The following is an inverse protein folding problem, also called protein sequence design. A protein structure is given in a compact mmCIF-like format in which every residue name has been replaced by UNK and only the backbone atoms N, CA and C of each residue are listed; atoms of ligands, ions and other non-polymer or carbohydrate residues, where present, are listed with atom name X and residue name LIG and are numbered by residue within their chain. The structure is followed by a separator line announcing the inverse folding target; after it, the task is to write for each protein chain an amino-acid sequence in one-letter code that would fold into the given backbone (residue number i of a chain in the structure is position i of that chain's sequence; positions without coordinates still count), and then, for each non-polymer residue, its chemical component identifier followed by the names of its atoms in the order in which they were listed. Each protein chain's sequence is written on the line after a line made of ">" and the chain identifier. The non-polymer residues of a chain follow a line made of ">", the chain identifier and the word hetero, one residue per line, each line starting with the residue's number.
data_IF_173945692787
#
_entry.id   IF_173945692787
#
_cell.length_a   1.000
_cell.length_b   1.000
_cell.length_c   1.000
_cell.angle_alpha   90.00
_cell.angle_beta   90.00
_cell.angle_gamma   90.00
#
_symmetry.space_group_name_H-M   'P 1'
#
loop_
_entity.id
_entity.type
_entity.pdbx_description
1 polymer ?
#
# COMPACT_ATOMS: atom_id res chain seq x y z
N UNK A 1 1.45 -39.13 -16.49
CA UNK A 1 1.69 -38.15 -15.38
C UNK A 1 0.79 -36.84 -15.55
N UNK A 2 0.06 -36.63 -14.60
CA UNK A 2 -0.46 -35.90 -14.66
C UNK A 2 0.86 -34.20 -14.90
N UNK A 3 0.43 -33.59 -15.84
CA UNK A 3 1.39 -32.19 -15.62
C UNK A 3 0.41 -31.55 -14.28
N UNK A 4 1.55 -30.99 -13.43
CA UNK A 4 1.13 -29.73 -12.50
C UNK A 4 0.31 -29.30 -13.05
N UNK A 5 -1.23 -28.70 -12.55
CA UNK A 5 -2.05 -28.12 -13.20
C UNK A 5 -1.84 -26.67 -12.94
N UNK A 6 -1.34 -25.63 -14.02
CA UNK A 6 -0.63 -24.27 -14.30
C UNK A 6 -1.93 -23.81 -13.09
N UNK A 7 -0.88 -23.34 -12.31
CA UNK A 7 -1.35 -22.16 -11.11
C UNK A 7 -1.59 -20.83 -11.62
N UNK A 8 -2.96 -20.08 -12.04
CA UNK A 8 -3.31 -18.89 -12.44
C UNK A 8 -3.35 -18.02 -11.32
N UNK A 9 -3.41 -16.75 -11.58
CA UNK A 9 -2.75 -15.74 -10.87
C UNK A 9 -4.06 -14.45 -11.47
N UNK A 10 -4.69 -14.22 -10.48
CA UNK A 10 -5.35 -12.62 -10.68
C UNK A 10 -4.33 -11.73 -9.78
N UNK A 11 -4.44 -10.74 -10.70
CA UNK A 11 -4.02 -9.10 -10.37
C UNK A 11 -5.31 -8.23 -10.14
N UNK A 12 -5.27 -7.38 -8.56
CA UNK A 12 -6.32 -6.67 -7.86
C UNK A 12 -5.91 -5.37 -7.99
N UNK A 13 -6.42 -4.35 -8.44
CA UNK A 13 -6.24 -3.25 -7.86
C UNK A 13 -7.76 -2.26 -7.32
N UNK A 14 -7.00 -1.33 -6.83
CA UNK A 14 -8.49 -0.52 -6.15
C UNK A 14 -7.82 1.36 -6.35
N UNK A 15 -8.65 2.10 -6.94
CA UNK A 15 -7.76 3.19 -7.35
C UNK A 15 -9.30 3.99 -7.03
N UNK A 16 -8.61 5.60 -7.09
CA UNK A 16 -9.35 6.70 -7.02
C UNK A 16 -8.33 7.98 -7.09
N UNK A 17 -8.84 8.32 -8.22
CA UNK A 17 -8.12 9.66 -9.36
C UNK A 17 -6.68 9.27 -9.53
N UNK A 18 -6.35 8.49 -10.44
CA UNK A 18 -5.07 7.57 -10.68
C UNK A 18 -5.02 7.79 -12.23
N UNK A 19 -5.25 8.45 -12.71
CA UNK A 19 -5.49 8.92 -14.36
C UNK A 19 -4.06 8.53 -14.69
N UNK A 20 -2.75 8.81 -14.20
CA UNK A 20 -1.32 9.19 -14.45
C UNK A 20 -1.22 7.53 -14.35
N UNK A 21 -1.03 7.04 -13.43
CA UNK A 21 -0.71 5.89 -12.81
C UNK A 21 -1.64 4.27 -13.63
N UNK A 22 -2.62 4.67 -13.67
CA UNK A 22 -3.54 3.62 -13.66
C UNK A 22 -3.08 2.55 -15.13
N UNK A 23 -2.74 3.42 -16.12
CA UNK A 23 -2.17 2.38 -17.69
C UNK A 23 -1.25 1.82 -17.48
N UNK A 24 -0.30 2.72 -16.66
CA UNK A 24 1.05 1.96 -16.78
C UNK A 24 1.17 0.82 -15.71
N UNK A 25 0.28 0.86 -14.48
CA UNK A 25 0.13 -0.45 -13.41
C UNK A 25 -0.80 -1.40 -14.03
N UNK A 26 -1.45 -1.18 -14.83
CA UNK A 26 -2.30 -2.32 -15.87
C UNK A 26 -1.07 -2.84 -16.67
N UNK A 27 -0.59 -2.16 -17.14
CA UNK A 27 0.56 -2.89 -18.78
C UNK A 27 1.55 -3.71 -17.76
N UNK A 28 2.20 -3.29 -16.72
CA UNK A 28 3.17 -4.20 -15.79
C UNK A 28 2.32 -5.32 -14.86
N UNK A 29 0.70 -5.28 -15.33
CA UNK A 29 0.06 -6.79 -14.93
C UNK A 29 -0.39 -7.68 -15.77
N UNK A 30 -0.16 -6.98 -17.01
CA UNK A 30 -1.26 -7.82 -18.13
C UNK A 30 -0.41 -9.34 -18.37
N UNK A 31 0.71 -9.88 -17.63
CA UNK A 31 1.25 -11.13 -17.42
C UNK A 31 0.41 -11.68 -16.54
N UNK A 32 -0.57 -11.48 -15.84
CA UNK A 32 -1.66 -12.02 -15.08
C UNK A 32 -2.65 -12.95 -15.99
N UNK A 33 -3.67 -13.92 -15.46
CA UNK A 33 -4.09 -14.42 -16.09
C UNK A 33 -5.83 -13.87 -15.83
N UNK A 34 -5.80 -12.68 -14.98
CA UNK A 34 -7.53 -12.26 -14.33
C UNK A 34 -6.56 -10.55 -14.40
N UNK A 35 -7.24 -9.80 -14.35
CA UNK A 35 -7.00 -8.37 -13.73
C UNK A 35 -8.36 -7.87 -13.71
N UNK A 36 -8.45 -7.43 -12.41
CA UNK A 36 -9.53 -6.48 -11.88
C UNK A 36 -9.64 -5.38 -10.83
N UNK A 37 -10.28 -4.17 -11.92
CA UNK A 37 -9.89 -3.02 -11.12
C UNK A 37 -11.16 -2.57 -10.27
N UNK A 38 -11.28 -1.90 -9.42
CA UNK A 38 -12.55 -1.46 -8.61
C UNK A 38 -11.95 -0.32 -8.27
N UNK A 39 -13.23 0.91 -8.92
CA UNK A 39 -12.78 2.45 -9.16
C UNK A 39 -13.55 2.88 -7.91
N UNK A 40 -13.02 3.88 -7.15
CA UNK A 40 -13.92 4.30 -6.02
C UNK A 40 -15.16 5.55 -6.52
N UNK A 41 -15.58 5.64 -7.93
CA UNK A 41 -16.14 6.80 -8.77
C UNK A 41 -14.81 7.89 -8.57
N UNK A 42 -14.01 7.54 -9.61
CA UNK A 42 -13.27 8.80 -9.55
C UNK A 42 -13.61 9.68 -10.79
N UNK A 43 -13.23 10.77 -10.39
CA UNK A 43 -13.71 12.14 -10.68
C UNK A 43 -13.09 12.57 -12.35
N UNK A 44 -11.97 12.05 -12.36
CA UNK A 44 -10.91 12.23 -13.69
C UNK A 44 -10.97 10.54 -14.83
N UNK A 45 -10.08 10.56 -15.39
CA UNK A 45 -9.99 9.70 -16.62
C UNK A 45 -9.94 8.08 -16.18
N UNK A 46 -9.60 7.99 -15.04
CA UNK A 46 -9.00 6.20 -14.22
C UNK A 46 -10.31 5.76 -14.63
N UNK A 47 -11.17 5.50 -14.69
CA UNK A 47 -12.19 4.75 -14.95
C UNK A 47 -12.31 4.35 -16.32
N UNK A 48 -12.19 5.22 -17.20
CA UNK A 48 -12.21 5.42 -18.97
C UNK A 48 -10.96 4.80 -19.54
N UNK A 49 -10.03 4.71 -18.83
CA UNK A 49 -8.44 4.51 -19.00
C UNK A 49 -8.45 2.60 -18.67
N UNK A 50 -8.54 2.67 -17.48
CA UNK A 50 -9.12 1.21 -16.94
C UNK A 50 -10.14 -0.11 -17.79
N UNK A 51 -11.15 0.72 -18.19
CA UNK A 51 -11.93 0.13 -18.99
C UNK A 51 -11.48 0.17 -20.71
N UNK A 52 -10.95 0.69 -20.88
CA UNK A 52 -10.18 0.62 -22.66
C UNK A 52 -9.89 -0.54 -22.51
N UNK A 53 -8.86 -1.48 -21.87
CA UNK A 53 -7.86 -2.75 -21.44
C UNK A 53 -9.13 -3.75 -21.89
N UNK A 54 -9.27 -4.80 -23.06
CA UNK A 54 -9.87 -5.58 -23.07
C UNK A 54 -9.70 -6.84 -21.82
N UNK A 55 -8.62 -6.91 -20.94
CA UNK A 55 -8.08 -7.70 -20.55
C UNK A 55 -8.41 -7.72 -18.73
N UNK A 56 -8.98 -6.41 -18.91
CA UNK A 56 -9.14 -5.89 -17.24
C UNK A 56 -10.83 -5.78 -16.99
N UNK A 57 -11.15 -6.33 -16.37
CA UNK A 57 -12.76 -6.07 -15.39
C UNK A 57 -13.05 -4.78 -14.47
N UNK A 58 -13.33 -3.95 -14.87
CA UNK A 58 -13.58 -2.46 -14.10
C UNK A 58 -15.00 -2.82 -13.66
N UNK A 59 -15.15 -2.47 -11.94
CA UNK A 59 -15.98 -2.41 -11.44
C UNK A 59 -15.88 -0.95 -10.76
N UNK A 60 -17.15 -0.57 -10.32
CA UNK A 60 -17.43 0.65 -9.58
C UNK A 60 -18.05 0.09 -8.08
N UNK A 61 -16.98 1.04 -6.89
CA UNK A 61 -17.94 0.57 -5.85
C UNK A 61 -17.68 2.04 -4.70
N UNK A 62 -18.56 2.64 -3.77
CA UNK A 62 -18.18 4.05 -3.47
C UNK A 62 -17.45 2.99 -1.63
N UNK A 63 -16.04 3.96 -2.00
CA UNK A 63 -15.33 4.13 -0.44
C UNK A 63 -15.68 4.21 0.57
N UNK A 64 -15.70 3.27 1.04
CA UNK A 64 -15.91 3.23 2.80
C UNK A 64 -14.74 3.30 3.89
N UNK A 65 -14.06 2.12 3.62
CA UNK A 65 -12.13 1.91 3.90
C UNK A 65 -11.35 1.47 2.82
N UNK A 66 -10.38 1.46 3.27
CA UNK A 66 -9.33 0.37 2.77
C UNK A 66 -9.80 -1.18 2.78
N UNK A 67 -10.29 -1.52 3.85
CA UNK A 67 -10.44 -3.09 4.54
C UNK A 67 -11.49 -3.52 3.77
N UNK A 68 -12.99 -3.17 3.84
CA UNK A 68 -13.58 -3.30 3.07
C UNK A 68 -13.45 -3.08 0.95
N UNK A 69 -13.00 -2.43 0.65
CA UNK A 69 -12.67 -2.44 -0.69
C UNK A 69 -11.75 -3.30 -1.00
N UNK A 70 -10.83 -3.22 -0.49
CA UNK A 70 -9.91 -4.84 -0.46
C UNK A 70 -10.55 -6.01 -0.26
N UNK A 71 -11.65 -6.50 0.30
CA UNK A 71 -12.51 -7.37 0.53
C UNK A 71 -13.14 -7.90 -0.69
N UNK A 72 -13.82 -6.68 -0.75
CA UNK A 72 -14.50 -6.16 -2.06
C UNK A 72 -13.94 -7.21 -3.48
N UNK A 73 -12.43 -5.92 -3.66
CA UNK A 73 -11.93 -6.66 -4.70
C UNK A 73 -11.40 -8.22 -4.54
N UNK A 74 -10.64 -8.64 -3.27
CA UNK A 74 -10.64 -9.95 -3.18
C UNK A 74 -12.12 -11.19 -3.62
N UNK A 75 -12.93 -10.43 -3.60
CA UNK A 75 -14.78 -11.35 -3.73
C UNK A 75 -14.46 -11.30 -4.85
N UNK A 76 -14.47 -10.80 -5.98
CA UNK A 76 -14.54 -10.75 -7.39
C UNK A 76 -13.63 -11.66 -7.65
N UNK A 77 -12.29 -12.02 -7.64
CA UNK A 77 -11.14 -12.59 -7.98
C UNK A 77 -11.43 -14.00 -8.42
N UNK A 78 -11.19 -14.51 -9.59
CA UNK A 78 -11.45 -15.91 -9.87
C UNK A 78 -10.62 -16.97 -8.92
N UNK A 79 -9.36 -16.71 -8.97
CA UNK A 79 -8.39 -17.57 -9.09
C UNK A 79 -7.69 -17.60 -7.64
N UNK A 80 -7.17 -18.63 -7.48
CA UNK A 80 -6.11 -19.04 -5.92
C UNK A 80 -5.75 -17.84 -5.52
N UNK A 81 -4.18 -17.52 -6.50
CA UNK A 81 -3.31 -16.95 -6.64
C UNK A 81 -3.44 -14.82 -6.57
N UNK A 82 -3.21 -14.46 -5.80
CA UNK A 82 -3.71 -12.97 -5.76
C UNK A 82 -2.19 -12.50 -5.42
N UNK A 83 -2.22 -11.19 -6.73
CA UNK A 83 -1.99 -10.10 -6.98
C UNK A 83 -2.03 -8.37 -6.59
N UNK A 84 -2.24 -8.43 -5.04
CA UNK A 84 -3.33 -7.24 -4.59
C UNK A 84 -1.97 -6.04 -5.53
N UNK A 85 -1.89 -4.94 -6.21
CA UNK A 85 -0.92 -3.80 -6.10
C UNK A 85 -1.51 -2.15 -6.17
N UNK A 86 -1.00 -1.29 -5.55
CA UNK A 86 -1.71 -0.38 -5.55
C UNK A 86 -1.49 0.73 -6.79
N UNK A 87 -2.10 1.22 -6.97
CA UNK A 87 -1.79 2.32 -8.39
C UNK A 87 -0.45 2.73 -8.82
N UNK A 88 -0.06 3.21 -7.83
CA UNK A 88 1.16 3.95 -7.88
C UNK A 88 2.73 2.83 -7.65
N UNK A 89 2.10 1.77 -7.31
CA UNK A 89 3.88 0.34 -7.86
C UNK A 89 3.40 0.24 -8.80
N UNK A 90 5.03 -0.27 -9.29
CA UNK A 90 5.59 -1.27 -10.67
C UNK A 90 6.35 -1.92 -10.17
N UNK A 91 5.78 -3.29 -10.59
CA UNK A 91 6.37 -4.80 -10.95
C UNK A 91 7.79 -4.51 -11.90
N UNK A 92 9.21 -4.76 -11.30
CA UNK A 92 10.46 -4.76 -12.49
C UNK A 92 10.36 -6.25 -13.29
N UNK A 93 10.56 -6.48 -14.41
CA UNK A 93 10.60 -7.61 -15.42
C UNK A 93 11.01 -8.68 -14.27
N UNK A 94 11.66 -8.68 -13.78
CA UNK A 94 12.56 -9.95 -12.83
C UNK A 94 11.61 -10.18 -11.74
N UNK A 95 10.87 -9.04 -10.50
CA UNK A 95 9.78 -9.84 -10.09
C UNK A 95 8.50 -10.25 -11.16
N UNK A 96 8.25 -9.97 -12.07
CA UNK A 96 7.20 -10.46 -12.63
C UNK A 96 7.68 -11.78 -13.06
N UNK A 97 8.73 -12.29 -13.56
CA UNK A 97 9.43 -13.54 -13.54
C UNK A 97 9.18 -14.36 -12.71
N UNK A 98 9.86 -13.61 -10.97
CA UNK A 98 9.86 -14.73 -9.97
C UNK A 98 8.92 -14.85 -9.49
N UNK A 99 7.57 -14.05 -9.63
CA UNK A 99 5.75 -14.01 -9.10
C UNK A 99 5.42 -15.17 -10.35
N UNK A 100 5.71 -15.20 -11.78
CA UNK A 100 5.10 -15.66 -12.34
C UNK A 100 5.79 -17.59 -11.71
N UNK A 101 7.32 -17.58 -11.53
CA UNK A 101 8.01 -19.23 -11.22
C UNK A 101 7.41 -19.72 -9.89
N UNK A 102 7.20 -18.72 -8.76
CA UNK A 102 7.05 -18.86 -7.35
C UNK A 102 5.82 -19.49 -7.02
N UNK A 103 4.29 -18.99 -8.11
CA UNK A 103 3.25 -19.25 -7.92
C UNK A 103 3.54 -20.72 -8.34
N UNK A 104 3.97 -20.76 -9.53
CA UNK A 104 4.03 -22.43 -9.95
C UNK A 104 4.80 -23.91 -8.80
N UNK A 105 5.73 -23.39 -8.00
CA UNK A 105 6.20 -24.06 -7.01
C UNK A 105 5.12 -25.14 -5.95
N UNK A 106 5.54 -26.53 -5.77
CA UNK A 106 4.84 -27.57 -5.19
C UNK A 106 4.94 -26.86 -3.63
N UNK A 107 5.89 -26.26 -3.30
CA UNK A 107 6.18 -26.04 -2.06
C UNK A 107 6.11 -24.32 -1.78
N UNK A 108 5.82 -23.69 -2.65
CA UNK A 108 4.72 -22.26 -2.06
C UNK A 108 4.16 -22.09 -0.55
N UNK A 109 4.59 -20.94 -0.85
CA UNK A 109 4.11 -20.65 0.79
C UNK A 109 3.16 -19.47 0.25
N UNK A 110 2.16 -19.93 1.82
CA UNK A 110 0.52 -19.13 1.31
C UNK A 110 0.79 -17.26 1.20
N UNK A 111 2.24 -16.66 1.30
CA UNK A 111 2.14 -15.51 1.18
C UNK A 111 3.79 -15.04 0.67
N UNK A 112 3.62 -13.94 0.25
CA UNK A 112 5.17 -13.31 -0.02
C UNK A 112 5.28 -11.68 0.49
N UNK A 113 6.47 -11.62 1.09
CA UNK A 113 6.89 -10.05 1.23
C UNK A 113 7.81 -9.80 -0.05
N UNK A 114 7.07 -8.67 -0.10
CA UNK A 114 8.34 -8.02 -1.10
C UNK A 114 8.89 -6.94 -0.55
N UNK A 115 10.22 -7.20 -1.00
CA UNK A 115 10.73 -4.93 -0.52
C UNK A 115 10.64 -4.31 -0.93
N UNK A 116 10.42 -2.75 -0.93
CA UNK A 116 10.14 -1.72 -1.66
C UNK A 116 11.23 -1.03 -1.84
N UNK A 117 11.29 -0.51 -2.88
CA UNK A 117 11.98 0.88 -3.26
C UNK A 117 11.05 1.96 -3.35
N UNK A 118 11.37 2.45 -2.38
CA UNK A 118 10.28 4.08 -2.31
C UNK A 118 11.10 5.30 -3.21
N UNK A 119 10.34 5.49 -4.13
CA UNK A 119 10.24 6.57 -4.98
C UNK A 119 9.95 7.96 -4.39
N UNK A 120 10.75 9.32 -4.41
CA UNK A 120 9.75 10.71 -4.02
C UNK A 120 10.86 11.67 -5.29
N UNK A 121 9.59 12.19 -5.76
CA UNK A 121 9.90 12.87 -6.92
C UNK A 121 10.88 12.42 -7.66
N UNK A 122 10.81 10.93 -8.39
CA UNK A 122 11.50 10.24 -9.26
C UNK A 122 12.69 9.91 -8.38
N UNK A 123 13.35 10.21 -7.63
CA UNK A 123 14.47 9.68 -6.58
C UNK A 123 13.92 8.54 -5.62
N UNK A 124 14.86 7.51 -6.17
CA UNK A 124 14.87 6.87 -4.82
C UNK A 124 15.65 7.33 -3.51
N UNK A 125 14.76 6.90 -2.73
CA UNK A 125 15.26 6.91 -1.05
C UNK A 125 15.96 5.75 -0.51
N UNK A 126 16.88 5.89 0.09
CA UNK A 126 17.63 5.13 0.74
C UNK A 126 17.67 4.49 1.95
N UNK A 127 17.70 5.94 2.38
CA UNK A 127 17.01 5.75 3.90
C UNK A 127 15.90 6.23 4.33
N UNK A 128 15.78 7.25 5.59
CA UNK A 128 14.43 7.97 6.09
C UNK A 128 13.60 7.22 6.62
N UNK A 129 13.76 5.98 7.04
CA UNK A 129 13.09 4.70 7.75
C UNK A 129 12.62 3.91 6.67
N UNK A 130 12.82 4.12 5.61
CA UNK A 130 12.56 2.95 4.08
C UNK A 130 13.37 1.98 3.91
N UNK A 131 14.82 1.59 4.22
CA UNK A 131 15.67 0.88 4.08
C UNK A 131 14.95 -0.70 4.27
N UNK A 132 14.37 -1.38 5.16
CA UNK A 132 13.42 -2.30 5.74
C UNK A 132 12.09 -2.41 5.33
N UNK A 133 11.52 -1.88 4.28
CA UNK A 133 10.29 -1.20 4.54
C UNK A 133 9.56 -2.80 3.00
N UNK A 134 8.85 -2.96 3.45
CA UNK A 134 8.23 -4.66 2.83
C UNK A 134 6.58 -4.45 3.11
N UNK A 135 6.16 -5.35 1.58
CA UNK A 135 4.48 -5.71 2.02
C UNK A 135 4.64 -6.68 1.66
N UNK A 136 2.98 -7.34 1.77
CA UNK A 136 2.86 -8.69 1.17
C UNK A 136 1.53 -8.18 0.59
N UNK A 137 1.92 -8.42 -1.06
CA UNK A 137 1.27 -8.07 -2.30
C UNK A 137 0.98 -9.66 -2.89
N UNK A 138 1.44 -10.39 -3.33
CA UNK A 138 1.40 -12.09 -3.99
C UNK A 138 1.02 -12.68 -2.51
N UNK A 139 -0.05 -13.55 -2.40
CA UNK A 139 -0.72 -14.78 -1.35
C UNK A 139 -1.80 -15.52 -2.24
N UNK A 140 -2.23 -16.75 -1.35
CA UNK A 140 -3.03 -17.03 -1.83
C UNK A 140 -4.68 -16.86 -1.16
N UNK A 141 -5.54 -16.55 -1.32
CA UNK A 141 -6.82 -15.97 -1.71
C UNK A 141 -7.42 -16.85 0.19
N UNK A 142 -7.61 -18.12 0.06
CA UNK A 142 -7.80 -19.02 0.86
C UNK A 142 -7.18 -18.99 2.21
N UNK A 143 -6.19 -18.07 2.14
CA UNK A 143 -4.87 -18.36 3.30
C UNK A 143 -5.39 -16.99 4.04
N UNK A 144 -5.90 -15.69 2.94
CA UNK A 144 -5.63 -14.38 3.74
C UNK A 144 -6.94 -13.50 3.54
N UNK A 145 -7.07 -12.54 4.71
CA UNK A 145 -8.68 -11.77 4.84
C UNK A 145 -7.57 -10.26 4.92
N UNK A 146 -8.14 -9.02 4.83
CA UNK A 146 -8.04 -8.11 5.17
C UNK A 146 -8.73 -7.75 6.46
N UNK A 147 -8.43 -7.52 7.71
CA UNK A 147 -8.92 -7.25 8.90
C UNK A 147 -9.75 -5.93 8.89
N UNK A 148 -10.90 -6.00 8.51
CA UNK A 148 -12.40 -4.91 8.57
C UNK A 148 -11.99 -4.13 10.23
N UNK A 149 -11.28 -4.68 11.26
CA UNK A 149 -11.75 -3.83 12.46
C UNK A 149 -10.50 -2.78 12.65
N UNK A 150 -9.28 -2.80 11.70
CA UNK A 150 -8.19 -1.90 11.58
C UNK A 150 -8.56 -0.80 10.69
N UNK A 151 -8.96 0.56 10.91
CA UNK A 151 -9.29 1.87 10.09
C UNK A 151 -7.89 2.08 9.59
N UNK A 152 -6.71 1.26 9.62
CA UNK A 152 -5.24 2.24 8.93
C UNK A 152 -4.25 0.76 9.56
N UNK A 153 -3.42 0.44 8.45
CA UNK A 153 -2.32 -0.72 8.18
C UNK A 153 -3.61 -1.69 8.48
N UNK A 154 -4.21 -2.26 7.12
CA UNK A 154 -5.10 -3.47 7.27
C UNK A 154 -3.58 -4.74 7.26
N UNK A 155 -2.98 -4.98 8.16
CA UNK A 155 -2.18 -5.98 7.84
C UNK A 155 -3.12 -7.16 7.36
N UNK A 156 -2.60 -7.97 6.00
CA UNK A 156 -3.60 -9.05 5.31
C UNK A 156 -2.81 -10.46 6.42
N UNK A 157 -4.11 -10.83 6.79
CA UNK A 157 -4.19 -11.94 8.35
C UNK A 157 -3.64 -12.61 7.28
N UNK A 158 -2.31 -13.41 7.13
CA UNK A 158 -2.35 -14.79 6.47
C UNK A 158 -1.84 -15.85 7.52
N UNK A 159 -2.61 -17.34 6.98
CA UNK A 159 -2.45 -18.61 7.84
C UNK A 159 -1.52 -19.47 6.99
N UNK A 160 -0.81 -19.41 7.20
CA UNK A 160 0.37 -20.55 6.94
C UNK A 160 1.84 -20.21 6.65
N UNK A 161 2.19 -20.10 5.86
CA UNK A 161 3.99 -19.95 6.09
C UNK A 161 4.04 -18.73 4.95
N UNK A 162 4.80 -17.88 5.50
CA UNK A 162 5.03 -16.25 4.30
C UNK A 162 6.66 -16.36 3.94
N UNK A 163 6.95 -16.66 2.34
CA UNK A 163 7.96 -16.48 1.98
C UNK A 163 8.47 -15.42 1.84
N UNK A 164 9.56 -15.36 1.10
CA UNK A 164 10.30 -12.95 0.75
C UNK A 164 10.38 -13.64 -0.52
N UNK A 165 10.50 -12.78 -1.66
CA UNK A 165 10.63 -12.80 -3.15
C UNK A 165 12.25 -11.65 -2.99
N UNK A 166 13.18 -11.78 -3.84
CA UNK A 166 14.07 -11.84 -3.45
C UNK A 166 13.96 -10.21 -4.59
N UNK A 167 13.24 -10.10 -5.62
CA UNK A 167 13.19 -8.64 -6.16
C UNK A 167 12.51 -7.54 -5.53
N UNK A 168 12.72 -6.30 -5.99
CA UNK A 168 12.00 -5.06 -4.84
C UNK A 168 10.90 -4.81 -6.10
N UNK A 169 9.64 -4.46 -5.29
CA UNK A 169 8.65 -3.53 -5.83
C UNK A 169 8.99 -2.11 -6.10
N UNK A 170 8.70 -1.69 -6.88
CA UNK A 170 8.96 0.16 -7.11
C UNK A 170 7.83 0.85 -6.34
N UNK A 171 7.67 1.40 -5.57
CA UNK A 171 6.67 2.47 -5.15
C UNK A 171 6.97 3.90 -5.80
N UNK A 172 6.10 4.56 -6.18
CA UNK A 172 6.02 5.62 -6.64
C UNK A 172 5.02 6.75 -6.29
N UNK A 173 5.53 6.95 -4.55
CA UNK A 173 4.80 7.44 -3.61
C UNK A 173 4.41 8.56 -3.82
N UNK A 174 5.62 9.53 -4.35
CA UNK A 174 5.01 11.12 -4.66
C UNK A 174 5.61 11.86 -5.63
N UNK A 175 4.34 12.80 -6.51
CA UNK A 175 5.36 13.54 -7.35
C UNK A 175 5.82 15.00 -6.76
N UNK A 176 5.44 15.23 -5.96
CA UNK A 176 5.83 16.33 -5.07
C UNK A 176 5.85 16.67 -4.07
N UNK A 177 5.82 17.88 -2.96
CA UNK A 177 6.08 18.13 -1.66
C UNK A 177 4.41 18.07 -1.06
N UNK A 178 3.50 18.51 -1.69
CA UNK A 178 2.01 19.11 -1.49
C UNK A 178 1.51 17.43 -1.56
N UNK A 179 1.47 17.01 -2.26
CA UNK A 179 0.78 15.61 -2.74
C UNK A 179 1.20 14.82 -1.42
N UNK A 180 2.54 14.51 -0.75
CA UNK A 180 3.00 13.70 0.38
C UNK A 180 2.45 14.51 1.61
N UNK A 181 2.37 16.17 1.54
CA UNK A 181 2.16 16.41 2.78
C UNK A 181 0.60 16.31 3.18
N UNK A 182 -0.39 16.76 2.13
CA UNK A 182 -1.84 16.15 2.36
C UNK A 182 -2.49 14.63 2.50
N UNK A 183 -1.26 14.01 1.93
CA UNK A 183 -1.26 12.61 2.40
C UNK A 183 -1.23 11.88 3.97
N UNK A 184 -0.21 12.94 4.35
CA UNK A 184 0.57 12.73 5.72
C UNK A 184 -0.40 13.48 7.09
N UNK A 185 -1.04 14.61 6.46
CA UNK A 185 -2.42 15.17 7.04
C UNK A 185 -3.47 13.95 7.38
N UNK A 186 -4.16 13.34 5.96
CA UNK A 186 -5.10 12.44 5.85
C UNK A 186 -4.86 10.80 6.92
N UNK A 187 -3.51 11.08 6.85
CA UNK A 187 -3.03 9.83 7.53
C UNK A 187 -3.30 9.92 9.19
N UNK A 188 -2.68 10.93 9.11
CA UNK A 188 -2.69 11.93 10.63
C UNK A 188 -4.19 11.51 11.23
N UNK A 189 -5.14 12.27 10.43
CA UNK A 189 -6.93 12.39 10.62
C UNK A 189 -7.68 10.50 10.71
N UNK A 190 -6.94 9.76 10.00
CA UNK A 190 -7.58 8.42 10.40
C UNK A 190 -6.80 8.15 11.73
N UNK A 191 -5.49 7.90 11.79
CA UNK A 191 -5.14 7.08 12.75
C UNK A 191 -5.41 7.94 13.80
N UNK A 192 -6.14 9.26 14.06
CA UNK A 192 -6.79 9.58 15.00
C UNK A 192 -8.09 8.85 15.33
N UNK A 193 -8.73 8.75 14.63
CA UNK A 193 -9.60 8.01 14.73
C UNK A 193 -9.83 6.82 15.57
N UNK A 194 -8.34 6.14 15.18
CA UNK A 194 -7.87 4.62 15.84
C UNK A 194 -7.95 5.16 17.05
N UNK A 195 -7.25 6.51 17.37
CA UNK A 195 -6.85 6.31 18.87
C UNK A 195 -7.92 6.75 19.94
N UNK A 196 -9.03 7.08 19.37
CA UNK A 196 -10.54 7.72 19.65
C UNK A 196 -11.25 5.55 20.51
N UNK A 197 -10.70 5.02 19.61
CA UNK A 197 -11.42 3.12 19.75
C UNK A 197 -10.42 2.88 21.08
N UNK A 198 -9.43 3.29 20.96
CA UNK A 198 -8.26 3.21 22.18
C UNK A 198 -8.31 3.68 23.22
N UNK A 199 -9.49 4.85 23.25
CA UNK A 199 -9.94 5.38 24.20
C UNK A 199 -8.31 6.55 24.90
N UNK A 200 -7.60 6.82 23.88
CA UNK A 200 -6.04 7.15 24.38
C UNK A 200 -6.35 8.62 24.90
N UNK A 201 -5.80 8.93 25.94
CA UNK A 201 -6.07 10.58 26.65
C UNK A 201 -4.43 11.27 26.29
N UNK A 202 -4.77 12.17 25.46
CA UNK A 202 -3.34 13.07 24.79
C UNK A 202 -3.04 13.93 25.60
N UNK A 203 -1.77 14.01 25.53
CA UNK A 203 -1.12 14.70 27.23
C UNK A 203 -0.10 15.53 26.43
N UNK A 204 0.54 16.30 26.84
CA UNK A 204 2.10 17.35 26.20
C UNK A 204 2.77 16.48 25.84
N UNK A 205 3.29 15.08 25.92
CA UNK A 205 4.40 14.27 25.60
C UNK A 205 3.46 13.97 23.86
N UNK A 206 2.25 13.63 23.66
CA UNK A 206 2.02 13.38 22.30
C UNK A 206 1.97 14.42 21.58
N UNK A 207 1.61 15.80 21.45
CA UNK A 207 1.86 16.57 20.76
C UNK A 207 3.35 17.37 20.84
N UNK A 208 4.55 16.88 21.51
CA UNK A 208 5.60 17.68 21.49
C UNK A 208 6.89 17.02 20.79
N UNK A 209 7.14 15.74 22.22
CA UNK A 209 8.11 14.67 22.11
C UNK A 209 7.83 13.52 21.16
N UNK A 210 6.65 13.43 20.76
CA UNK A 210 6.84 12.25 19.99
C UNK A 210 6.54 12.63 18.43
N UNK A 211 6.10 13.60 17.83
CA UNK A 211 6.70 14.10 16.53
C UNK A 211 8.34 14.52 16.79
N UNK A 212 8.50 15.13 17.78
CA UNK A 212 9.90 15.21 17.56
C UNK A 212 10.90 13.99 17.58
N UNK A 213 10.35 13.49 18.49
CA UNK A 213 11.40 11.77 18.50
C UNK A 213 10.57 11.19 17.27
N UNK A 214 9.65 11.19 16.65
CA UNK A 214 9.36 10.29 14.52
C UNK A 214 10.63 11.14 14.11
N UNK A 215 10.97 12.82 14.32
CA UNK A 215 11.43 13.19 12.90
C UNK A 215 13.27 12.98 13.99
N UNK A 216 13.58 12.93 14.34
CA UNK A 216 14.96 12.36 15.37
C UNK A 216 15.37 10.91 14.55
N UNK A 217 14.46 10.04 15.04
CA UNK A 217 15.01 9.15 14.86
C UNK A 217 14.94 8.73 13.57
N UNK A 218 14.05 9.07 12.95
CA UNK A 218 14.21 8.83 11.31
C UNK A 218 15.33 9.35 10.69
N UNK A 219 15.49 10.66 11.28
CA UNK A 219 16.60 11.45 10.65
C UNK A 219 17.77 11.00 11.11
N UNK A 220 18.12 11.25 12.37
CA UNK A 220 19.63 10.51 12.96
C UNK A 220 19.83 8.67 12.71
N UNK A 221 18.86 8.35 13.27
CA UNK A 221 19.10 6.92 14.12
C UNK A 221 18.89 6.47 12.31
N UNK A 222 18.17 6.38 11.60
CA UNK A 222 18.04 6.05 10.25
C UNK A 222 18.60 6.59 8.95
N UNK A 223 19.44 7.71 9.27
CA UNK A 223 20.46 8.03 8.62
C UNK A 223 19.99 8.36 7.31
N UNK A 224 18.83 9.51 7.74
CA UNK A 224 17.75 10.20 6.84
C UNK A 224 18.70 11.21 6.25
N UNK A 225 19.38 11.59 7.09
CA UNK A 225 20.65 12.96 6.26
C UNK A 225 21.62 12.39 5.16
N UNK A 226 21.48 11.20 5.05
CA UNK A 226 22.06 10.71 3.94
C UNK A 226 21.37 10.91 2.30
N UNK A 227 19.96 11.04 2.26
CA UNK A 227 19.18 11.11 1.61
C UNK A 227 19.13 12.74 0.91
N UNK A 228 19.86 13.42 1.73
CA UNK A 228 19.93 14.90 1.26
C UNK A 228 18.88 15.76 1.73
N UNK A 229 18.36 16.74 1.14
CA UNK A 229 16.99 17.25 1.24
C UNK A 229 15.98 16.96 0.98
N UNK A 230 15.42 15.45 0.21
CA UNK A 230 14.77 14.59 0.41
C UNK A 230 14.50 14.27 1.93
N UNK A 231 15.88 13.53 2.39
CA UNK A 231 15.48 13.12 3.55
C UNK A 231 15.03 14.39 4.85
N UNK A 232 15.21 15.23 4.53
CA UNK A 232 14.78 16.45 5.57
C UNK A 232 12.91 16.52 5.05
N UNK A 233 12.73 16.68 4.45
CA UNK A 233 11.25 16.80 3.77
C UNK A 233 10.65 15.61 3.89
N UNK A 234 11.17 13.98 4.07
CA UNK A 234 9.95 12.85 4.84
C UNK A 234 10.42 12.72 6.00
N UNK A 235 11.29 13.02 6.48
CA UNK A 235 11.18 13.05 8.11
C UNK A 235 10.51 13.88 8.45
N UNK A 236 10.38 15.29 8.05
CA UNK A 236 9.55 16.31 8.65
C UNK A 236 8.21 15.58 8.43
N UNK A 237 7.37 15.22 6.90
CA UNK A 237 6.31 14.96 6.74
C UNK A 237 5.61 13.73 7.35
N UNK A 238 6.95 12.74 7.82
CA UNK A 238 6.60 11.87 9.03
C UNK A 238 6.00 12.52 10.38
N UNK A 239 7.11 13.37 10.78
CA UNK A 239 6.42 13.54 12.11
C UNK A 239 5.47 14.66 12.17
N UNK A 240 5.11 15.50 10.94
CA UNK A 240 3.66 16.27 10.76
C UNK A 240 2.61 15.13 11.04
N UNK A 241 2.56 14.20 10.26
CA UNK A 241 1.48 13.05 10.21
C UNK A 241 1.26 12.70 11.93
N UNK A 242 2.22 12.41 12.54
CA UNK A 242 2.22 12.37 14.23
C UNK A 242 1.67 13.41 14.76
N UNK A 243 1.86 14.79 14.68
CA UNK A 243 1.31 16.15 14.84
C UNK A 243 -0.30 15.95 14.80
N UNK A 244 -0.53 15.90 13.50
CA UNK A 244 -1.96 16.23 13.08
C UNK A 244 -2.81 14.92 13.59
N UNK A 245 -2.16 14.12 13.66
CA UNK A 245 -2.38 12.92 14.33
C UNK A 245 -3.60 13.52 15.81
N UNK A 246 -2.56 14.15 17.34
CA UNK A 246 -2.70 14.38 18.05
C UNK A 246 -3.59 15.46 18.63
N UNK A 247 -3.92 16.47 17.20
CA UNK A 247 -4.49 17.77 17.03
C UNK A 247 -5.90 17.50 16.78
N UNK A 248 -6.08 16.04 15.93
CA UNK A 248 -7.66 15.81 15.64
C UNK A 248 -8.02 15.10 16.71
N UNK A 249 -7.14 14.21 17.34
CA UNK A 249 -7.45 13.47 18.62
C UNK A 249 -7.95 14.36 19.58
N UNK A 250 -7.71 15.57 19.66
CA UNK A 250 -7.91 16.50 20.78
C UNK A 250 -9.21 17.36 19.95
N UNK A 251 -9.27 17.75 18.72
CA UNK A 251 -10.54 18.55 18.56
C UNK A 251 -11.59 17.41 18.23
N UNK A 252 -11.99 16.21 18.37
CA UNK A 252 -12.68 15.18 18.22
C UNK A 252 -13.24 15.12 19.85
N UNK A 253 -12.21 14.54 20.36
CA UNK A 253 -12.78 14.72 22.06
C UNK A 253 -13.17 15.95 22.77
N UNK A 254 -13.07 17.47 22.12
CA UNK A 254 -13.90 18.77 22.28
C UNK A 254 -15.01 18.65 21.76
N UNK A 255 -15.43 17.77 21.06
CA UNK A 255 -16.90 17.95 20.41
C UNK A 255 -17.83 17.22 20.63
N UNK A 256 -17.23 15.96 21.39
CA UNK A 256 -18.35 14.86 22.25
C UNK A 256 -18.09 15.43 24.03
#
# INVERSE_FOLDING_TARGET
>A
MISPEKQLLTALVITYNEEQNIKIVLDHLAFADEIIVVDSFSSDKTFEIAASFKNVKVFQRSFDNFACQRNYALSLASNSWILFMDADERLTPELQQEISFVIHQKNSASAYFMRRNFMFENKKLRFSGWQTDKIIRLFKKENASYNIKKIVHEKLIVNGRIGKLKNRLVHHSYSNYDDYKQKMVFYGQLKAQEEILKETSPNFFHFYIRPAYQFLNQYLVRFGFLDGKKGIIICYLNALSVAVRFQELKKIKAKN
#
